data_IF_618683196976
#
_entry.id   IF_618683196976
#
_cell.length_a   1.000
_cell.length_b   1.000
_cell.length_c   1.000
_cell.angle_alpha   90.00
_cell.angle_beta   90.00
_cell.angle_gamma   90.00
#
_symmetry.space_group_name_H-M   'P 1'
#
loop_
_entity.id
_entity.type
_entity.pdbx_description
1 polymer ?
#
# COMPACT_ATOMS: atom_id res chain seq x y z
N UNK A 1 -3.30 -0.52 -31.73
CA UNK A 1 -2.16 -0.12 -30.98
C UNK A 1 -2.99 0.46 -29.67
N UNK A 2 -2.50 0.54 -28.43
CA UNK A 2 -2.95 1.16 -27.47
C UNK A 2 -2.87 2.56 -27.78
N UNK A 3 -3.61 3.85 -27.32
CA UNK A 3 -2.97 5.15 -27.21
C UNK A 3 -2.01 5.00 -25.80
N UNK A 4 -1.53 6.38 -26.00
CA UNK A 4 -0.78 6.76 -24.81
C UNK A 4 -1.45 6.89 -23.87
N UNK A 5 -2.62 7.94 -23.67
CA UNK A 5 -3.64 7.90 -22.49
C UNK A 5 -4.20 6.54 -22.31
N UNK A 6 -4.52 5.65 -23.18
CA UNK A 6 -4.98 4.26 -22.58
C UNK A 6 -4.00 3.71 -21.63
N UNK A 7 -2.89 3.57 -22.13
CA UNK A 7 -1.54 2.85 -21.31
C UNK A 7 -1.97 3.36 -19.60
N UNK A 8 -1.54 5.30 -19.76
CA UNK A 8 -1.51 6.44 -18.81
C UNK A 8 -2.66 5.54 -17.77
N UNK A 9 -3.88 5.34 -18.47
CA UNK A 9 -5.16 4.72 -17.25
C UNK A 9 -4.91 3.64 -17.41
N UNK A 10 -4.66 2.92 -18.05
CA UNK A 10 -4.48 1.16 -17.55
C UNK A 10 -3.35 1.02 -16.26
N UNK A 11 -2.03 2.32 -16.25
CA UNK A 11 -1.22 2.44 -15.29
C UNK A 11 -2.18 3.12 -14.11
N UNK A 12 -2.92 4.26 -14.00
CA UNK A 12 -3.51 4.66 -13.01
C UNK A 12 -4.63 3.19 -12.10
N UNK A 13 -5.07 2.60 -13.01
CA UNK A 13 -5.82 1.65 -12.35
C UNK A 13 -5.46 0.40 -11.88
N UNK A 14 -3.96 0.04 -11.99
CA UNK A 14 -3.29 -0.73 -11.92
C UNK A 14 -2.61 -0.05 -10.61
N UNK A 15 -2.36 0.97 -10.16
CA UNK A 15 -1.38 1.41 -8.96
C UNK A 15 -2.81 2.01 -8.26
N UNK A 16 -4.05 2.42 -8.20
CA UNK A 16 -5.13 2.28 -7.19
C UNK A 16 -5.43 0.77 -7.02
N UNK A 17 -5.76 -0.01 -7.79
CA UNK A 17 -5.69 -1.67 -7.49
C UNK A 17 -4.42 -1.96 -6.09
N UNK A 18 -3.19 -1.40 -6.42
CA UNK A 18 -1.84 -1.50 -5.56
C UNK A 18 -2.44 -0.22 -4.05
N UNK A 19 -3.13 0.37 -4.15
CA UNK A 19 -3.46 1.32 -3.22
C UNK A 19 -2.46 2.49 -3.19
N UNK A 20 -1.95 2.66 -4.58
CA UNK A 20 -1.27 4.02 -4.63
C UNK A 20 -1.95 4.87 -5.21
N UNK A 21 -1.96 6.13 -4.95
CA UNK A 21 -2.23 7.19 -5.70
C UNK A 21 -1.75 8.10 -5.92
N UNK A 22 -1.32 8.66 -7.51
CA UNK A 22 -0.34 9.43 -7.76
C UNK A 22 -1.35 10.33 -8.67
N UNK A 23 -2.05 11.64 -7.86
CA UNK A 23 -3.10 12.43 -8.53
C UNK A 23 -2.14 13.39 -9.89
N UNK A 24 -1.33 13.77 -9.89
CA UNK A 24 -0.22 13.89 -11.34
C UNK A 24 0.07 13.44 -12.12
N UNK A 25 -0.63 11.79 -12.25
CA UNK A 25 -0.14 10.74 -12.82
C UNK A 25 -1.00 11.38 -14.25
N UNK A 26 0.05 11.80 -15.37
CA UNK A 26 -0.32 12.01 -16.44
C UNK A 26 0.52 11.47 -17.93
N UNK A 27 0.13 12.06 -19.15
CA UNK A 27 1.60 11.89 -20.36
C UNK A 27 1.97 13.50 -20.09
N UNK A 28 3.37 12.95 -19.99
CA UNK A 28 4.29 14.19 -19.98
C UNK A 28 3.68 15.41 -21.19
N UNK A 29 3.21 16.68 -20.88
CA UNK A 29 2.82 17.41 -21.73
C UNK A 29 4.08 17.93 -22.59
N UNK A 30 5.31 17.97 -22.30
CA UNK A 30 5.77 17.95 -23.90
C UNK A 30 5.94 17.44 -24.64
N UNK A 31 6.58 16.13 -24.66
CA UNK A 31 6.29 15.26 -25.38
C UNK A 31 4.84 14.50 -26.00
N UNK A 32 3.76 14.60 -25.27
CA UNK A 32 2.35 14.29 -25.66
C UNK A 32 1.58 15.98 -26.86
N UNK A 33 2.34 16.42 -27.12
CA UNK A 33 2.26 17.83 -27.82
C UNK A 33 2.99 17.43 -29.11
N UNK A 34 3.85 16.59 -29.41
CA UNK A 34 4.93 16.68 -30.37
C UNK A 34 4.60 15.82 -30.95
N UNK A 35 4.84 15.65 -32.44
CA UNK A 35 5.20 14.14 -33.22
C UNK A 35 5.80 13.08 -32.61
N UNK A 36 6.42 12.85 -31.89
CA UNK A 36 7.09 12.31 -31.71
C UNK A 36 6.37 10.83 -31.02
N UNK A 37 6.78 9.60 -31.81
CA UNK A 37 5.84 8.45 -31.69
C UNK A 37 6.59 7.65 -30.32
N UNK A 38 6.86 8.28 -29.26
CA UNK A 38 7.19 7.69 -27.70
C UNK A 38 6.81 9.08 -26.86
N UNK A 39 5.69 9.22 -26.54
CA UNK A 39 4.77 10.29 -25.84
C UNK A 39 5.56 9.50 -23.77
N UNK A 40 6.41 10.71 -23.18
CA UNK A 40 6.64 10.35 -21.97
C UNK A 40 5.58 10.04 -21.07
N UNK A 41 5.58 9.21 -19.74
CA UNK A 41 4.76 9.40 -18.67
C UNK A 41 5.24 10.40 -17.59
N UNK A 42 4.38 11.26 -17.17
CA UNK A 42 4.69 12.09 -15.88
C UNK A 42 3.81 11.37 -14.54
N UNK A 43 4.89 10.70 -13.56
CA UNK A 43 4.22 10.64 -12.37
C UNK A 43 4.13 11.28 -11.57
N UNK A 44 4.94 12.74 -11.84
CA UNK A 44 4.72 13.79 -10.51
C UNK A 44 5.35 13.59 -8.72
N UNK A 45 5.05 14.12 -8.30
CA UNK A 45 5.59 14.23 -6.81
C UNK A 45 4.51 13.63 -6.20
N UNK A 46 5.21 12.35 -5.06
CA UNK A 46 4.88 11.74 -4.18
C UNK A 46 5.38 11.54 -2.83
N UNK A 47 4.68 11.76 -1.77
CA UNK A 47 5.65 11.38 -0.45
C UNK A 47 6.14 10.40 -0.10
N UNK A 48 6.62 10.58 1.07
CA UNK A 48 7.91 8.99 1.42
C UNK A 48 7.03 7.99 1.68
N UNK A 49 5.85 8.09 2.45
CA UNK A 49 5.36 6.54 2.79
C UNK A 49 4.14 5.83 1.35
N UNK A 50 3.95 6.78 0.13
CA UNK A 50 3.74 6.28 -1.18
C UNK A 50 4.76 5.80 -1.79
N UNK A 51 5.61 6.50 -2.08
CA UNK A 51 7.39 6.36 -2.78
C UNK A 51 7.74 4.55 -1.92
N UNK A 52 7.42 4.68 -0.70
CA UNK A 52 8.06 3.15 0.25
C UNK A 52 6.82 1.98 -0.02
N UNK A 53 5.51 2.47 -0.50
CA UNK A 53 4.70 1.80 -1.18
C UNK A 53 5.02 1.24 -2.28
N UNK A 54 5.19 2.07 -3.33
CA UNK A 54 5.72 1.69 -4.61
C UNK A 54 6.71 0.87 -4.83
N UNK A 55 7.63 0.84 -3.80
CA UNK A 55 9.13 0.19 -3.99
C UNK A 55 8.87 -1.21 -3.53
N UNK A 56 7.55 -1.25 -2.57
CA UNK A 56 7.48 -3.09 -2.08
C UNK A 56 6.63 -3.17 -3.07
N UNK A 57 5.39 -2.60 -3.68
CA UNK A 57 4.99 -3.42 -4.51
C UNK A 57 6.02 -3.92 -6.14
N UNK A 58 6.58 -2.73 -6.55
CA UNK A 58 7.52 -3.26 -7.50
C UNK A 58 8.22 -4.28 -7.06
N UNK A 59 9.07 -4.54 -5.98
CA UNK A 59 9.71 -5.94 -5.53
C UNK A 59 8.87 -6.93 -5.18
N UNK A 60 7.56 -7.01 -5.46
CA UNK A 60 6.72 -8.13 -5.07
C UNK A 60 6.52 -8.59 -3.93
N UNK A 61 6.64 -7.73 -3.42
CA UNK A 61 6.50 -8.05 -1.70
C UNK A 61 5.26 -7.82 -1.17
N UNK A 62 4.60 -8.88 -0.22
CA UNK A 62 3.33 -9.12 -0.29
C UNK A 62 2.91 -9.54 1.32
N UNK A 63 2.29 -9.16 2.04
CA UNK A 63 1.30 -7.83 1.87
C UNK A 63 2.48 -6.35 0.89
N UNK A 64 1.94 -5.58 0.94
CA UNK A 64 2.83 -4.38 0.55
C UNK A 64 2.88 -3.75 1.48
N UNK A 65 3.95 -2.90 1.82
CA UNK A 65 4.23 -1.52 3.16
C UNK A 65 2.99 -0.84 3.02
N UNK A 66 2.47 -0.38 3.54
CA UNK A 66 1.56 0.83 4.63
C UNK A 66 -0.13 -0.01 4.52
N UNK A 67 -0.03 -1.44 4.52
CA UNK A 67 -1.26 -1.87 3.94
C UNK A 67 -1.72 -2.61 5.17
N UNK A 68 -2.65 -3.34 5.76
CA UNK A 68 -2.88 -4.17 6.57
C UNK A 68 -3.27 -5.24 6.64
N UNK A 69 -2.37 -5.87 7.49
CA UNK A 69 -2.44 -7.42 7.26
C UNK A 69 -2.94 -8.19 8.73
N UNK A 70 -2.98 -9.60 8.56
CA UNK A 70 -3.60 -10.18 9.78
C UNK A 70 -2.84 -11.45 9.85
N UNK A 71 -1.50 -11.28 11.22
CA UNK A 71 -1.18 -12.24 11.64
C UNK A 71 -2.02 -13.55 11.96
N UNK A 72 -2.26 -14.60 11.48
CA UNK A 72 -2.58 -15.85 11.15
C UNK A 72 -2.42 -16.25 12.39
N UNK A 73 -1.21 -16.54 13.02
CA UNK A 73 -0.54 -17.35 14.05
C UNK A 73 -1.78 -16.56 15.62
N UNK A 74 -2.05 -15.45 15.57
CA UNK A 74 -2.37 -15.14 17.02
C UNK A 74 -4.09 -14.07 16.61
N UNK A 75 -4.46 -13.65 15.15
CA UNK A 75 -5.25 -13.05 14.69
C UNK A 75 -4.99 -11.50 15.26
N UNK A 76 -3.83 -11.29 15.46
CA UNK A 76 -3.83 -9.57 15.18
C UNK A 76 -3.51 -9.11 14.12
N UNK A 77 -3.84 -8.19 13.94
CA UNK A 77 -4.26 -6.90 13.20
C UNK A 77 -2.94 -6.10 12.90
N UNK A 78 -2.09 -5.49 11.72
CA UNK A 78 -1.28 -4.51 12.35
C UNK A 78 -0.85 -3.78 10.79
N UNK A 79 -0.42 -3.11 10.52
CA UNK A 79 -0.16 -1.81 9.38
C UNK A 79 0.98 -2.30 9.25
N UNK A 80 1.88 -3.07 7.85
CA UNK A 80 2.89 -3.57 7.05
C UNK A 80 3.76 -2.36 7.10
N UNK A 81 5.01 -2.09 8.13
CA UNK A 81 6.33 -1.59 8.04
C UNK A 81 7.10 -1.66 7.22
N UNK A 82 7.57 -3.21 6.92
CA UNK A 82 9.24 -3.20 6.28
C UNK A 82 8.73 -5.14 6.22
N UNK A 83 9.76 -5.46 4.84
CA UNK A 83 10.09 -6.98 4.93
C UNK A 83 11.32 -6.99 4.92
N UNK A 84 12.09 -7.78 6.04
CA UNK A 84 13.17 -8.20 6.57
C UNK A 84 13.27 -9.91 6.41
N UNK A 85 14.29 -10.71 5.38
CA UNK A 85 14.87 -11.78 6.05
C UNK A 85 13.63 -12.97 5.44
N UNK A 86 12.43 -12.39 5.01
CA UNK A 86 11.27 -13.24 5.59
C UNK A 86 10.19 -12.95 6.29
N UNK A 87 10.78 -12.38 7.47
CA UNK A 87 9.58 -11.71 8.60
C UNK A 87 9.13 -10.31 7.97
N UNK A 88 8.03 -10.12 8.32
CA UNK A 88 7.08 -8.80 8.28
C UNK A 88 6.59 -8.04 9.50
N UNK A 89 7.84 -6.76 9.49
CA UNK A 89 7.63 -6.00 10.48
C UNK A 89 5.84 -5.27 10.89
N UNK A 90 4.93 -5.61 11.42
CA UNK A 90 3.80 -4.98 11.58
C UNK A 90 3.51 -3.94 13.14
N UNK A 91 3.07 -2.62 13.28
CA UNK A 91 2.22 -1.70 14.07
C UNK A 91 0.93 -2.53 14.23
N UNK A 92 0.41 -2.36 15.49
CA UNK A 92 -0.86 -2.92 15.66
C UNK A 92 -1.67 -1.52 15.73
N UNK A 93 -2.74 -1.44 14.89
CA UNK A 93 -4.22 -0.36 14.36
C UNK A 93 -4.96 -0.21 15.39
N UNK A 94 -4.17 1.37 15.78
CA UNK A 94 -4.40 1.83 17.44
C UNK A 94 -3.15 2.31 18.23
N UNK A 95 -2.19 1.60 17.68
CA UNK A 95 -0.83 1.82 18.53
C UNK A 95 -0.57 0.70 19.46
N UNK A 96 0.80 0.81 20.02
CA UNK A 96 1.11 -0.31 20.84
C UNK A 96 2.53 -0.63 20.34
N UNK A 97 3.21 -2.20 20.94
CA UNK A 97 4.30 -2.41 19.80
C UNK A 97 4.56 -2.76 18.70
N UNK A 98 5.44 -2.67 18.19
CA UNK A 98 5.13 -3.36 16.64
C UNK A 98 5.57 -4.66 17.31
N UNK A 99 5.89 -5.42 16.34
CA UNK A 99 5.98 -6.93 15.99
C UNK A 99 6.55 -7.22 14.75
N UNK A 100 7.19 -8.50 14.70
CA UNK A 100 7.18 -9.40 13.42
C UNK A 100 6.85 -10.82 12.98
N UNK A 101 6.31 -10.72 12.14
CA UNK A 101 5.72 -12.06 11.75
C UNK A 101 5.99 -12.93 10.29
N UNK A 102 6.36 -14.16 10.28
CA UNK A 102 6.92 -14.53 8.59
C UNK A 102 5.66 -14.50 7.90
N UNK A 103 6.42 -13.75 6.41
CA UNK A 103 5.48 -13.65 5.16
C UNK A 103 4.85 -15.09 4.93
N UNK A 104 4.81 -15.88 5.53
CA UNK A 104 4.24 -17.29 5.58
C UNK A 104 2.76 -17.42 6.27
N UNK A 105 3.05 -16.46 7.55
CA UNK A 105 1.86 -16.88 8.18
C UNK A 105 0.79 -15.04 8.00
N UNK A 106 0.90 -14.35 7.11
CA UNK A 106 0.22 -13.44 6.66
C UNK A 106 -0.90 -13.22 5.70
N UNK A 107 -2.33 -13.08 6.03
CA UNK A 107 -3.09 -12.76 5.05
C UNK A 107 -3.42 -11.09 5.26
N UNK A 108 -4.24 -10.63 3.96
CA UNK A 108 -4.38 -9.64 4.00
C UNK A 108 -5.83 -9.49 4.93
N UNK A 109 -5.50 -8.30 5.26
CA UNK A 109 -6.61 -8.21 6.22
C UNK A 109 -7.68 -7.46 6.01
N UNK A 110 -9.04 -8.03 5.68
CA UNK A 110 -10.27 -7.29 5.90
C UNK A 110 -10.70 -5.82 6.28
N UNK A 111 -11.61 -5.24 5.73
CA UNK A 111 -12.11 -4.20 6.46
C UNK A 111 -12.67 -3.85 7.75
N UNK A 112 -13.20 -5.03 7.58
CA UNK A 112 -14.29 -5.56 9.19
C UNK A 112 -13.15 -5.99 10.17
N UNK A 113 -12.16 -6.68 9.68
CA UNK A 113 -10.72 -6.90 10.74
C UNK A 113 -10.03 -5.93 11.26
N UNK A 114 -9.40 -4.93 10.48
CA UNK A 114 -9.06 -3.41 10.51
C UNK A 114 -9.98 -2.93 11.28
N UNK A 115 -11.69 -2.50 11.11
CA UNK A 115 -12.51 -1.85 11.94
C UNK A 115 -12.37 -2.60 13.60
N UNK A 116 -12.77 -4.06 13.32
CA UNK A 116 -12.41 -4.83 14.78
C UNK A 116 -11.28 -4.53 15.71
N UNK A 117 -10.19 -4.58 15.06
CA UNK A 117 -9.01 -3.93 15.57
C UNK A 117 -8.73 -2.64 16.43
N UNK A 118 -9.44 -1.83 15.56
CA UNK A 118 -9.76 -0.35 16.53
C UNK A 118 -10.37 -0.23 17.46
N UNK A 119 -11.49 -1.03 16.95
CA UNK A 119 -12.72 -0.72 18.49
C UNK A 119 -11.95 -1.44 19.55
N UNK A 120 -11.91 -2.75 19.51
CA UNK A 120 -10.54 -2.95 20.73
C UNK A 120 -9.91 -2.34 21.82
N UNK A 121 -9.50 -2.09 20.97
CA UNK A 121 -9.01 -0.93 21.85
C UNK A 121 -9.47 0.09 22.49
N UNK A 122 -10.61 1.12 21.55
CA UNK A 122 -10.98 1.42 22.34
C UNK A 122 -12.46 1.66 23.51
N UNK A 123 -12.56 0.40 23.53
CA UNK A 123 -13.20 -0.76 24.58
C UNK A 123 -12.23 -0.97 25.98
N UNK A 124 -11.11 -1.38 25.60
CA UNK A 124 -9.88 -1.29 26.32
C UNK A 124 -9.77 -0.19 27.25
N UNK A 125 -9.57 1.11 26.52
CA UNK A 125 -9.72 2.53 27.01
C UNK A 125 -10.54 3.01 28.30
N UNK A 126 -11.72 2.88 27.26
CA UNK A 126 -13.06 3.09 28.41
C UNK A 126 -12.99 1.90 29.23
N UNK A 127 -13.21 0.73 29.41
CA UNK A 127 -13.13 -0.22 30.73
C UNK A 127 -11.87 0.37 31.82
N UNK A 128 -11.20 0.96 31.38
CA UNK A 128 -9.91 1.91 32.81
C UNK A 128 -10.27 3.02 33.32
N UNK A 129 -11.61 3.71 32.47
CA UNK A 129 -11.91 4.91 32.89
C UNK A 129 -12.93 4.98 33.99
#
# INVERSE_FOLDING_TARGET
>A
MRSTEEVVESLRQALVDAGIVLPSLCVDPVTGASEEPFALVDLGRCNVRVAERLASVVRGERPAVGTHAVDARDGRVGEVLAHDGGDVRLRPVGGGREWDCPAASLAAARPEEVMRARLRRTNHESARS
#
